data_IF_921658144922
#
_entry.id   IF_921658144922
#
_cell.length_a   1.000
_cell.length_b   1.000
_cell.length_c   1.000
_cell.angle_alpha   90.00
_cell.angle_beta   90.00
_cell.angle_gamma   90.00
#
_symmetry.space_group_name_H-M   'P 1'
#
loop_
_entity.id
_entity.type
_entity.pdbx_description
1 polymer ?
#
# COMPACT_ATOMS: atom_id res chain seq x y z
N UNK A 1 10.57 -13.86 6.25
CA UNK A 1 10.36 -13.03 5.33
C UNK A 1 10.47 -13.95 4.02
N UNK A 2 10.91 -14.72 3.43
CA UNK A 2 10.21 -15.05 1.84
C UNK A 2 8.79 -15.82 1.76
N UNK A 3 8.42 -16.45 3.32
CA UNK A 3 6.86 -16.80 3.25
C UNK A 3 6.15 -16.00 3.07
N UNK A 4 6.16 -14.94 3.80
CA UNK A 4 5.62 -13.79 3.47
C UNK A 4 5.21 -12.72 2.36
N UNK A 5 6.62 -12.82 1.35
CA UNK A 5 6.47 -12.76 -0.30
C UNK A 5 5.62 -13.47 -0.47
N UNK A 6 6.15 -14.59 -0.56
CA UNK A 6 5.33 -15.89 -1.33
C UNK A 6 3.68 -16.31 -1.38
N UNK A 7 3.20 -15.97 0.14
CA UNK A 7 2.22 -16.45 0.75
C UNK A 7 0.81 -15.47 0.85
N UNK A 8 1.63 -14.44 1.34
CA UNK A 8 1.02 -13.12 2.07
C UNK A 8 0.33 -11.88 0.75
N UNK A 9 1.73 -11.98 -0.15
CA UNK A 9 1.54 -10.74 -0.95
C UNK A 9 0.67 -10.85 -2.19
N UNK A 10 0.09 -12.30 -2.24
CA UNK A 10 -1.38 -12.26 -3.34
C UNK A 10 -2.45 -11.80 -2.67
N UNK A 11 -2.74 -12.30 -1.61
CA UNK A 11 -4.15 -12.07 -0.61
C UNK A 11 -3.68 -10.65 -0.28
N UNK A 12 -2.67 -9.83 -0.02
CA UNK A 12 -2.63 -8.42 0.10
C UNK A 12 -2.89 -8.12 -1.10
N UNK A 13 -2.33 -7.87 -2.18
CA UNK A 13 -2.83 -7.66 -3.91
C UNK A 13 -4.23 -7.67 -4.10
N UNK A 14 -4.59 -8.81 -4.10
CA UNK A 14 -6.23 -9.04 -3.91
C UNK A 14 -7.12 -8.05 -2.99
N UNK A 15 -6.67 -7.84 -1.67
CA UNK A 15 -6.90 -7.20 -0.34
C UNK A 15 -7.19 -5.88 -0.82
N UNK A 16 -6.07 -5.24 -1.10
CA UNK A 16 -5.69 -3.75 -1.90
C UNK A 16 -6.58 -3.04 -2.68
N UNK A 17 -6.65 -4.46 -4.03
CA UNK A 17 -7.78 -4.29 -5.19
C UNK A 17 -9.26 -4.35 -4.61
N UNK A 18 -9.87 -5.37 -4.12
CA UNK A 18 -10.93 -4.92 -3.54
C UNK A 18 -11.26 -3.35 -2.84
N UNK A 19 -10.75 -3.32 -1.86
CA UNK A 19 -10.79 -1.96 -1.09
C UNK A 19 -10.93 -1.10 -2.12
N UNK A 20 -10.08 -0.34 -3.04
CA UNK A 20 -10.09 0.34 -3.88
C UNK A 20 -11.78 0.50 -4.90
N UNK A 21 -11.91 -1.13 -5.26
CA UNK A 21 -13.38 -0.95 -5.76
C UNK A 21 -14.21 -0.91 -4.80
N UNK A 22 -14.42 -1.24 -3.72
CA UNK A 22 -15.26 -1.02 -2.56
C UNK A 22 -15.70 0.58 -2.46
N UNK A 23 -14.16 1.23 -2.44
CA UNK A 23 -14.44 2.72 -1.88
C UNK A 23 -15.01 3.74 -3.78
N UNK A 24 -14.42 3.13 -4.55
CA UNK A 24 -14.81 4.05 -5.63
C UNK A 24 -16.48 3.41 -6.16
N UNK A 25 -17.10 2.08 -5.59
CA UNK A 25 -18.28 2.23 -5.97
C UNK A 25 -19.23 2.24 -4.82
N UNK A 26 -19.03 2.69 -3.31
CA UNK A 26 -19.86 3.07 -2.32
C UNK A 26 -19.81 4.80 -2.51
N UNK A 27 -18.49 5.33 -3.05
CA UNK A 27 -18.65 6.34 -3.17
C UNK A 27 -19.63 7.08 -4.14
N UNK A 28 -19.11 6.11 -5.31
CA UNK A 28 -20.10 6.69 -6.60
C UNK A 28 -21.92 6.25 -6.29
N UNK A 29 -22.02 4.84 -5.57
CA UNK A 29 -23.59 5.01 -4.94
C UNK A 29 -23.93 6.23 -4.18
N UNK A 30 -23.31 6.68 -3.20
CA UNK A 30 -23.73 8.13 -2.57
C UNK A 30 -23.58 9.53 -3.33
N UNK A 31 -22.86 9.70 -4.52
CA UNK A 31 -23.44 10.69 -5.11
C UNK A 31 -24.26 10.26 -5.98
N UNK A 32 -24.42 9.56 -6.98
CA UNK A 32 -25.33 9.41 -8.26
C UNK A 32 -26.87 8.56 -7.84
N UNK A 33 -26.71 7.45 -6.43
CA UNK A 33 -28.01 7.22 -6.13
C UNK A 33 -28.31 7.60 -4.54
N UNK A 34 -28.19 8.86 -4.28
CA UNK A 34 -29.22 9.30 -3.05
C UNK A 34 -30.59 8.45 -2.79
N UNK A 35 -30.46 7.81 -1.85
CA UNK A 35 -31.56 7.16 -1.46
C UNK A 35 -32.03 7.74 -0.46
N UNK A 36 -33.66 7.80 -0.48
CA UNK A 36 -34.10 8.61 0.82
C UNK A 36 -34.37 7.54 2.16
N UNK A 37 -33.78 6.61 1.85
CA UNK A 37 -33.22 5.64 3.02
C UNK A 37 -32.31 6.14 3.95
N UNK A 38 -32.18 6.08 5.16
CA UNK A 38 -31.43 6.80 5.73
C UNK A 38 -30.52 5.53 5.74
N UNK A 39 -31.21 3.93 6.31
CA UNK A 39 -30.37 3.23 6.27
C UNK A 39 -29.34 2.68 5.58
N UNK A 40 -29.60 3.01 4.14
CA UNK A 40 -28.65 2.46 2.97
C UNK A 40 -28.04 3.88 2.66
N UNK A 41 -27.96 5.05 2.64
CA UNK A 41 -27.12 5.44 3.21
C UNK A 41 -26.22 5.00 4.19
N UNK A 42 -26.45 5.06 5.87
CA UNK A 42 -25.71 4.46 6.33
C UNK A 42 -24.99 3.55 6.14
N UNK A 43 -24.81 2.78 5.66
CA UNK A 43 -24.62 1.09 5.09
C UNK A 43 -23.30 2.00 3.86
N UNK A 44 -23.49 2.74 2.88
CA UNK A 44 -22.83 3.07 2.10
C UNK A 44 -21.68 3.82 2.56
N UNK A 45 -21.67 5.07 3.72
CA UNK A 45 -20.98 5.49 4.51
C UNK A 45 -20.04 4.37 5.33
N UNK A 46 -20.61 3.58 6.05
CA UNK A 46 -19.73 2.64 6.93
C UNK A 46 -19.05 1.64 5.99
N UNK A 47 -19.08 1.34 4.34
CA UNK A 47 -18.62 0.52 3.47
C UNK A 47 -17.66 1.35 3.49
N UNK A 48 -17.25 2.77 3.25
CA UNK A 48 -16.35 3.92 2.70
C UNK A 48 -15.67 3.32 3.46
N UNK A 49 -15.68 3.76 4.65
CA UNK A 49 -14.94 3.43 5.79
C UNK A 49 -13.86 2.55 6.11
N UNK A 50 -14.77 1.61 6.13
CA UNK A 50 -13.94 0.23 6.02
C UNK A 50 -13.23 -0.07 5.28
N UNK A 51 -13.80 0.23 4.23
CA UNK A 51 -12.62 0.40 2.75
C UNK A 51 -11.28 1.41 2.93
N UNK A 52 -11.55 2.49 3.45
CA UNK A 52 -10.88 3.11 3.94
C UNK A 52 -9.41 2.55 4.56
N UNK A 53 -10.20 2.23 5.93
CA UNK A 53 -9.63 1.51 7.25
C UNK A 53 -8.70 0.10 7.12
N UNK A 54 -9.48 -0.64 5.98
CA UNK A 54 -8.48 -1.73 5.66
C UNK A 54 -7.38 -1.51 5.01
N UNK A 55 -7.33 -0.55 3.84
CA UNK A 55 -6.35 -0.05 3.03
C UNK A 55 -5.00 0.22 4.02
N UNK A 56 -5.77 1.57 4.63
CA UNK A 56 -4.43 2.07 6.11
C UNK A 56 -4.03 0.91 6.62
N UNK A 57 -4.75 0.01 7.00
CA UNK A 57 -4.13 -1.11 7.88
C UNK A 57 -3.05 -2.21 7.48
N UNK A 58 -3.31 -2.34 6.00
CA UNK A 58 -2.58 -3.27 5.49
C UNK A 58 -1.31 -2.39 5.01
N UNK A 59 -1.18 -1.15 4.07
CA UNK A 59 -0.39 -0.38 3.51
C UNK A 59 0.73 0.40 4.96
N UNK A 60 0.20 1.03 5.93
CA UNK A 60 0.99 1.54 6.71
C UNK A 60 2.33 0.57 7.66
N UNK A 61 1.97 -0.82 8.15
CA UNK A 61 2.70 -1.85 8.43
C UNK A 61 3.99 -2.32 7.82
N UNK A 62 2.96 -2.31 6.62
CA UNK A 62 3.75 -2.91 5.06
C UNK A 62 4.85 -1.98 4.94
N UNK A 63 4.67 -0.47 4.65
CA UNK A 63 5.37 0.65 4.35
C UNK A 63 6.44 0.92 5.61
N UNK A 64 6.22 0.52 6.81
CA UNK A 64 7.28 0.93 7.80
C UNK A 64 8.16 -0.23 7.99
N UNK A 65 7.73 -1.65 7.36
CA UNK A 65 8.87 -2.64 7.30
C UNK A 65 9.76 -2.45 6.44
N UNK A 66 9.37 -2.37 5.16
CA UNK A 66 9.83 -2.05 3.72
C UNK A 66 10.99 -0.83 4.45
N UNK A 67 10.34 0.65 5.15
CA UNK A 67 11.32 1.27 5.64
C UNK A 67 12.58 1.34 6.55
N UNK A 68 12.01 0.64 7.69
CA UNK A 68 13.35 -0.21 8.46
C UNK A 68 14.04 -1.24 7.92
N UNK A 69 13.71 -2.18 6.56
CA UNK A 69 14.35 -2.73 6.18
C UNK A 69 15.93 -2.11 5.40
N UNK A 70 15.54 -0.55 4.06
CA UNK A 70 16.13 0.08 4.42
C UNK A 70 16.94 0.54 5.33
N UNK A 71 17.17 0.85 6.40
CA UNK A 71 17.41 1.66 7.39
C UNK A 71 18.54 0.54 7.56
N UNK A 72 17.95 -0.50 7.47
CA UNK A 72 18.56 -1.00 8.24
C UNK A 72 20.25 -2.08 7.27
N UNK A 73 19.59 -2.00 6.05
CA UNK A 73 20.63 -1.92 4.91
C UNK A 73 21.45 -0.79 4.71
N UNK A 74 20.90 0.51 5.37
CA UNK A 74 21.96 1.44 5.21
C UNK A 74 23.17 1.54 6.43
N UNK A 75 22.57 0.79 7.19
CA UNK A 75 23.22 1.20 8.39
C UNK A 75 24.15 0.23 8.15
N UNK A 76 23.97 -1.41 7.57
CA UNK A 76 25.10 -2.38 7.17
C UNK A 76 25.33 -1.95 5.83
N UNK A 77 25.56 -1.44 4.69
CA UNK A 77 26.40 -0.68 3.75
C UNK A 77 27.27 0.15 4.82
N UNK A 78 26.96 1.22 5.62
CA UNK A 78 28.27 2.17 6.43
C UNK A 78 28.96 1.64 7.07
N UNK A 79 28.89 0.60 7.97
CA UNK A 79 29.73 -0.44 8.87
C UNK A 79 31.46 -0.77 8.35
N UNK A 80 31.41 -0.76 7.10
CA UNK A 80 32.58 -1.57 6.73
C UNK A 80 33.76 0.03 6.14
N UNK A 81 32.61 0.94 6.61
CA UNK A 81 33.57 2.32 6.52
C UNK A 81 33.77 2.70 7.84
N UNK A 82 33.44 2.33 8.99
CA UNK A 82 33.78 2.69 10.12
C UNK A 82 35.03 1.45 10.60
N UNK A 83 34.87 0.34 10.06
CA UNK A 83 35.59 -0.71 10.42
C UNK A 83 37.27 -0.84 9.14
N UNK A 84 37.77 0.09 9.01
CA UNK A 84 38.61 -0.24 7.33
C UNK A 84 39.58 -1.62 7.80
N UNK A 85 39.75 -2.17 9.49
CA UNK A 85 41.15 -3.31 9.31
C UNK A 85 40.23 -4.66 9.29
N UNK A 86 38.63 -4.80 9.05
CA UNK A 86 38.39 -5.90 8.65
C UNK A 86 37.31 -5.67 7.14
N UNK A 87 37.64 -5.01 6.79
CA UNK A 87 36.67 -3.87 5.49
C UNK A 87 35.93 -5.49 4.71
N UNK A 88 37.20 -6.58 4.04
CA UNK A 88 36.60 -7.38 2.81
C UNK A 88 36.40 -8.63 4.01
N UNK A 89 36.76 -8.69 4.80
CA UNK A 89 36.02 -9.77 6.06
C UNK A 89 34.22 -9.52 6.25
N UNK A 90 34.20 -8.18 6.93
CA UNK A 90 33.14 -8.22 7.16
C UNK A 90 31.66 -8.22 6.13
N UNK A 91 32.39 -7.28 4.88
CA UNK A 91 31.70 -7.23 3.59
C UNK A 91 31.21 -9.02 2.94
N UNK A 92 32.13 -9.47 2.95
CA UNK A 92 31.41 -10.90 3.06
C UNK A 92 30.91 -11.57 3.81
N UNK A 93 30.82 -11.54 5.11
CA UNK A 93 29.89 -12.18 6.14
C UNK A 93 28.83 -11.41 6.18
N UNK A 94 28.43 -10.26 6.22
CA UNK A 94 27.21 -9.25 5.25
C UNK A 94 26.52 -9.48 3.86
N UNK A 95 27.28 -10.28 2.76
CA UNK A 95 26.97 -10.57 1.91
C UNK A 95 26.33 -11.94 2.03
N UNK A 96 27.04 -12.75 2.80
CA UNK A 96 26.16 -13.90 2.70
C UNK A 96 25.48 -14.32 4.04
N UNK A 97 24.83 -13.31 4.67
CA UNK A 97 24.01 -12.83 5.62
C UNK A 97 22.73 -12.62 5.38
N UNK A 98 22.60 -10.99 4.97
CA UNK A 98 21.76 -10.07 3.98
C UNK A 98 21.64 -10.08 3.27
N UNK A 99 22.05 -10.69 2.08
CA UNK A 99 21.45 -10.55 1.05
C UNK A 99 20.45 -11.54 0.43
N UNK A 100 19.37 -11.64 1.67
CA UNK A 100 18.04 -12.59 1.77
C UNK A 100 16.95 -11.61 1.95
N UNK A 101 17.28 -10.14 2.41
CA UNK A 101 16.22 -9.12 2.88
C UNK A 101 15.29 -8.89 1.79
N UNK A 102 14.00 -9.76 1.75
CA UNK A 102 13.63 -8.81 0.58
C UNK A 102 12.27 -8.30 1.68
N UNK A 103 11.81 -7.41 0.49
CA UNK A 103 11.17 -5.43 0.78
C UNK A 103 9.84 -7.09 0.27
N UNK A 104 8.91 -5.87 1.24
CA UNK A 104 7.31 -6.84 1.23
C UNK A 104 6.88 -6.14 -0.06
N UNK A 105 6.13 -6.48 -1.24
CA UNK A 105 6.27 -6.19 -2.24
C UNK A 105 4.42 -6.79 -2.11
N UNK A 106 3.69 -5.99 -3.22
CA UNK A 106 2.43 -6.04 -3.93
C UNK A 106 2.89 -7.30 -4.78
N UNK A 107 2.42 -8.64 -4.82
CA UNK A 107 2.79 -8.96 -5.68
C UNK A 107 3.75 -9.36 -6.65
N UNK A 108 4.85 -8.83 -6.05
CA UNK A 108 6.26 -8.67 -6.54
C UNK A 108 6.17 -7.90 -8.10
N UNK A 109 5.16 -6.97 -8.20
CA UNK A 109 4.61 -6.28 -8.83
C UNK A 109 5.01 -4.21 -8.30
N UNK A 110 5.03 -4.12 -6.90
CA UNK A 110 4.97 -2.83 -6.46
C UNK A 110 5.68 -3.32 -5.37
N UNK A 111 6.68 -2.49 -4.33
CA UNK A 111 7.34 -2.24 -3.41
C UNK A 111 6.01 -1.57 -2.60
N UNK A 112 5.88 -2.22 -1.21
CA UNK A 112 4.47 -1.38 -0.76
C UNK A 112 4.94 0.00 0.05
N UNK A 113 5.07 0.76 -0.42
CA UNK A 113 6.17 2.49 0.25
C UNK A 113 4.49 3.47 0.34
N UNK A 114 4.74 4.24 0.64
CA UNK A 114 3.92 5.32 1.06
C UNK A 114 3.23 6.10 0.00
N UNK A 115 4.44 6.27 -1.35
CA UNK A 115 3.63 6.75 -2.29
C UNK A 115 2.31 5.55 -2.80
N UNK A 116 2.25 4.99 -2.84
CA UNK A 116 1.02 3.83 -2.92
C UNK A 116 0.10 4.46 -2.92
N UNK A 117 -0.06 4.35 -1.51
CA UNK A 117 -1.15 5.21 -0.65
C UNK A 117 -1.00 6.77 -1.54
N UNK A 118 -0.67 7.54 -1.49
CA UNK A 118 -0.71 8.81 -2.14
C UNK A 118 -1.35 8.55 -3.62
N UNK A 119 -0.80 7.70 -4.80
CA UNK A 119 -1.23 7.37 -5.72
C UNK A 119 -2.95 6.69 -5.72
N UNK A 120 -2.71 6.13 -4.76
CA UNK A 120 -4.22 5.30 -4.98
C UNK A 120 -5.35 6.47 -4.49
N UNK A 121 -4.92 7.35 -3.29
CA UNK A 121 -5.76 8.97 -3.16
C UNK A 121 -5.86 9.42 -4.32
N UNK A 122 -5.17 9.65 -5.19
CA UNK A 122 -4.85 10.87 -6.28
C UNK A 122 -5.59 9.88 -7.70
N UNK A 123 -5.94 8.77 -7.81
CA UNK A 123 -6.72 7.70 -8.68
C UNK A 123 -7.92 8.24 -8.45
N UNK A 124 -8.19 8.29 -6.80
CA UNK A 124 -9.57 8.05 -6.65
C UNK A 124 -10.37 9.59 -6.71
N UNK A 125 -9.49 10.76 -6.58
CA UNK A 125 -9.81 12.15 -6.37
C UNK A 125 -10.06 12.84 -7.91
N UNK A 126 -8.78 11.67 -8.74
CA UNK A 126 -8.98 12.39 -10.60
C UNK A 126 -10.17 11.53 -10.82
N UNK A 127 -10.56 10.23 -10.99
CA UNK A 127 -11.92 9.63 -10.98
C UNK A 127 -12.80 10.29 -11.00
N UNK A 128 -13.23 10.55 -9.73
CA UNK A 128 -14.23 11.45 -8.92
C UNK A 128 -14.70 12.87 -9.73
N UNK A 129 -13.53 13.64 -10.09
CA UNK A 129 -14.02 14.60 -10.72
C UNK A 129 -14.03 14.60 -11.99
N UNK A 130 -13.36 13.06 -13.25
CA UNK A 130 -13.71 13.27 -14.58
C UNK A 130 -15.60 13.02 -13.84
N UNK A 131 -15.80 11.62 -13.21
CA UNK A 131 -17.25 11.23 -13.34
C UNK A 131 -18.06 12.48 -12.61
N UNK A 132 -18.31 13.30 -11.82
CA UNK A 132 -18.46 14.52 -11.33
C UNK A 132 -18.70 15.68 -12.64
N UNK A 133 -17.91 15.54 -13.36
CA UNK A 133 -17.87 16.80 -14.35
C UNK A 133 -18.66 16.10 -15.96
N UNK A 134 -18.32 14.84 -16.20
CA UNK A 134 -19.50 14.27 -16.82
C UNK A 134 -21.05 13.81 -16.83
N UNK A 135 -20.77 14.11 -15.08
CA UNK A 135 -22.67 13.99 -15.04
C UNK A 135 -23.43 15.37 -14.80
N UNK A 136 -22.55 16.41 -14.46
CA UNK A 136 -22.98 17.31 -15.16
C UNK A 136 -22.91 18.06 -16.19
N UNK A 137 -22.40 17.55 -16.92
CA UNK A 137 -22.37 17.82 -18.33
C UNK A 137 -23.58 17.82 -19.18
N UNK A 138 -24.50 15.74 -18.76
CA UNK A 138 -25.37 15.76 -19.12
C UNK A 138 -26.47 16.68 -18.57
N UNK A 139 -26.42 17.17 -17.64
CA UNK A 139 -27.74 17.63 -16.68
C UNK A 139 -28.12 18.77 -17.71
#
# INVERSE_FOLDING_TARGET
MALANGVLSYPAFINVLCCMCGLFSFSYSVVFYPSDDRMIYFMMFQGIIQSLMSLILLMIPAAGCNRALIIEQETINSLPGWLPQHRKTLKMYISQRHSKTFPLTLWNIYVIDESLLISAFGTLLTYGFLVGNISIAKK
#
